data_IF_157251962199
#
_entry.id   IF_157251962199
#
_cell.length_a   1.000
_cell.length_b   1.000
_cell.length_c   1.000
_cell.angle_alpha   90.00
_cell.angle_beta   90.00
_cell.angle_gamma   90.00
#
_symmetry.space_group_name_H-M   'P 1'
#
loop_
_entity.id
_entity.type
_entity.pdbx_description
1 polymer ?
#
# COMPACT_ATOMS: atom_id res chain seq x y z
N UNK A 1 -13.22 15.80 -0.20
CA UNK A 1 -12.41 16.13 1.22
C UNK A 1 -11.23 16.27 1.23
N UNK A 2 -10.42 17.56 1.10
CA UNK A 2 -9.24 16.89 1.19
C UNK A 2 -8.94 17.95 2.47
N UNK A 3 -8.35 17.11 3.82
CA UNK A 3 -7.93 17.82 4.47
C UNK A 3 -6.83 16.41 5.19
N UNK A 4 -6.15 15.43 4.87
CA UNK A 4 -5.69 14.41 5.34
C UNK A 4 -3.83 14.73 5.47
N UNK A 5 -3.44 15.76 4.65
CA UNK A 5 -1.94 15.90 4.92
C UNK A 5 -1.58 16.80 5.65
N UNK A 6 -2.39 17.51 6.21
CA UNK A 6 -1.53 18.86 7.32
C UNK A 6 -1.64 18.12 8.85
N UNK A 7 -2.32 17.22 8.95
CA UNK A 7 -2.21 16.44 10.50
C UNK A 7 -1.46 15.51 11.04
N UNK A 8 -0.63 15.07 9.90
CA UNK A 8 0.01 14.20 9.90
C UNK A 8 1.61 14.45 10.12
N UNK A 9 2.28 14.37 11.31
CA UNK A 9 3.63 15.04 11.09
C UNK A 9 4.41 13.63 10.58
N UNK A 10 5.62 14.51 9.41
CA UNK A 10 6.25 13.85 8.65
C UNK A 10 7.23 12.61 9.36
N UNK A 11 7.72 12.51 10.76
CA UNK A 11 7.81 12.07 11.46
C UNK A 11 6.59 10.54 11.53
N UNK A 12 5.85 10.71 11.62
CA UNK A 12 4.28 9.96 11.87
C UNK A 12 4.08 9.23 10.90
N UNK A 13 4.77 8.97 9.50
CA UNK A 13 3.92 8.24 8.47
C UNK A 13 3.95 9.48 7.15
N UNK A 14 3.61 11.11 8.17
CA UNK A 14 3.79 11.59 7.00
C UNK A 14 3.99 11.82 5.35
N UNK A 15 5.68 11.41 5.69
CA UNK A 15 6.17 10.94 4.32
C UNK A 15 5.66 10.14 3.29
N UNK A 16 5.56 8.84 4.15
CA UNK A 16 4.52 7.86 3.31
C UNK A 16 3.22 8.28 2.72
N UNK A 17 2.46 8.67 3.40
CA UNK A 17 1.35 9.60 2.64
C UNK A 17 1.63 10.50 1.58
N UNK A 18 2.08 11.24 1.84
CA UNK A 18 2.65 12.19 1.10
C UNK A 18 3.29 11.43 -0.69
N UNK A 19 4.16 10.62 -0.50
CA UNK A 19 4.68 9.74 -1.18
C UNK A 19 3.65 8.67 -1.80
N UNK A 20 2.82 8.49 -1.16
CA UNK A 20 1.42 7.31 -2.40
C UNK A 20 0.38 8.57 -2.81
N UNK A 21 0.45 9.71 -2.43
CA UNK A 21 -0.64 10.46 -3.58
C UNK A 21 0.83 11.40 -4.53
N UNK A 22 1.95 11.50 -4.31
CA UNK A 22 2.89 11.51 -5.79
C UNK A 22 2.99 10.19 -6.67
N UNK A 23 2.73 9.49 -6.14
CA UNK A 23 2.77 7.47 -6.92
C UNK A 23 1.42 7.22 -7.74
N UNK A 24 0.71 7.97 -7.56
CA UNK A 24 -0.86 7.86 -8.05
C UNK A 24 -1.53 9.27 -8.47
N UNK A 25 -2.48 8.99 -9.45
CA UNK A 25 -3.38 10.38 -10.05
C UNK A 25 -4.10 10.45 -8.74
N UNK A 26 -4.78 11.46 -8.67
CA UNK A 26 -5.55 12.05 -7.88
C UNK A 26 -6.49 11.95 -7.34
N UNK A 27 -6.95 11.21 -9.01
CA UNK A 27 -8.87 10.35 -8.99
C UNK A 27 -8.16 9.10 -9.16
N UNK A 28 -7.00 8.42 -8.79
CA UNK A 28 -6.60 7.03 -8.50
C UNK A 28 -7.60 6.46 -7.15
N UNK A 29 -7.90 5.50 -7.13
CA UNK A 29 -8.45 4.99 -5.16
C UNK A 29 -7.19 4.11 -5.15
N UNK A 30 -6.20 3.77 -5.87
CA UNK A 30 -5.10 3.28 -5.17
C UNK A 30 -4.55 4.25 -4.23
N UNK A 31 -4.41 5.44 -4.28
CA UNK A 31 -3.43 6.10 -3.60
C UNK A 31 -4.24 6.00 -2.04
N UNK A 32 -5.66 5.66 -1.67
CA UNK A 32 -6.08 5.19 -0.18
C UNK A 32 -5.42 3.73 0.12
N UNK A 33 -5.24 2.66 -0.34
CA UNK A 33 -4.84 1.27 -0.58
C UNK A 33 -3.20 1.76 -0.29
N UNK A 34 -3.11 2.76 -0.86
CA UNK A 34 -1.26 3.19 -0.92
C UNK A 34 -1.33 3.61 0.99
N UNK A 35 -2.05 3.92 1.59
CA UNK A 35 -2.10 4.70 2.97
C UNK A 35 -2.22 4.07 3.48
N UNK A 36 -3.32 3.06 3.20
CA UNK A 36 -3.36 2.13 4.36
C UNK A 36 -1.83 1.15 4.52
N UNK A 37 -1.28 0.91 3.29
CA UNK A 37 0.00 0.19 3.42
C UNK A 37 0.82 1.05 4.35
N UNK A 38 1.08 2.19 4.16
CA UNK A 38 1.88 3.29 5.25
C UNK A 38 1.53 2.75 7.32
N UNK A 39 0.04 2.97 7.35
CA UNK A 39 -0.47 2.55 8.33
C UNK A 39 -0.11 0.80 8.72
N UNK A 40 -0.08 -0.07 7.85
CA UNK A 40 0.32 -1.53 8.27
C UNK A 40 1.70 -1.41 8.27
N UNK A 41 2.57 -0.47 8.07
CA UNK A 41 4.27 -0.84 8.10
C UNK A 41 4.51 0.12 9.28
N UNK A 42 3.36 1.03 9.92
CA UNK A 42 3.74 2.30 10.60
C UNK A 42 4.43 1.69 12.26
N UNK A 43 5.85 1.66 12.03
CA UNK A 43 6.53 1.52 14.02
C UNK A 43 6.98 -0.23 13.88
N UNK A 44 6.80 -0.40 11.98
CA UNK A 44 7.42 -2.10 11.99
C UNK A 44 8.79 -2.19 11.24
N UNK A 45 8.91 -1.09 11.24
CA UNK A 45 10.35 -0.62 10.12
C UNK A 45 11.71 -0.97 10.24
N UNK A 46 11.93 -0.96 11.33
CA UNK A 46 13.19 -1.30 11.88
C UNK A 46 14.00 -2.83 11.76
N UNK A 47 12.76 -3.27 12.00
CA UNK A 47 12.75 -4.99 11.89
C UNK A 47 11.96 -5.49 10.36
N UNK A 48 12.75 -6.76 10.08
CA UNK A 48 12.72 -7.52 8.80
C UNK A 48 11.40 -8.29 9.08
N UNK A 49 11.00 -8.59 10.11
CA UNK A 49 10.25 -9.42 10.54
C UNK A 49 8.51 -8.97 10.67
N UNK A 50 9.00 -7.55 11.06
CA UNK A 50 7.68 -6.59 11.26
C UNK A 50 6.93 -6.50 10.06
N UNK A 51 8.32 -6.20 8.96
CA UNK A 51 7.63 -5.91 7.71
C UNK A 51 7.51 -7.16 6.81
N UNK A 52 7.77 -8.30 7.01
CA UNK A 52 7.09 -9.60 6.18
C UNK A 52 5.56 -9.45 6.97
N UNK A 53 4.96 -9.24 8.12
CA UNK A 53 3.97 -8.83 8.37
C UNK A 53 3.38 -8.24 8.13
N UNK A 54 3.52 -6.83 7.73
CA UNK A 54 2.61 -5.67 7.05
C UNK A 54 2.93 -6.25 5.58
N UNK A 55 3.27 -7.05 4.95
CA UNK A 55 3.37 -7.68 3.79
C UNK A 55 2.30 -8.70 3.67
N UNK A 56 2.24 -9.30 4.44
CA UNK A 56 1.21 -10.20 4.52
C UNK A 56 -0.20 -10.12 5.30
N UNK A 57 -0.29 -8.65 5.82
CA UNK A 57 -1.68 -8.14 6.28
C UNK A 57 -1.93 -7.09 4.90
N UNK A 58 -0.83 -7.63 4.04
CA UNK A 58 -1.53 -6.63 2.13
C UNK A 58 -2.38 -7.36 1.63
N UNK A 59 -1.59 -8.75 1.71
CA UNK A 59 -2.22 -9.94 1.27
C UNK A 59 -3.16 -10.43 1.93
N UNK A 60 -3.65 -10.39 3.09
CA UNK A 60 -5.10 -10.82 3.57
C UNK A 60 -6.20 -9.63 2.98
N UNK A 61 -5.55 -8.57 3.36
CA UNK A 61 -6.53 -7.10 3.26
C UNK A 61 -6.69 -7.28 0.96
N UNK A 62 -6.12 -7.70 0.47
CA UNK A 62 -6.12 -7.80 -0.72
C UNK A 62 -7.31 -9.08 -1.01
N UNK A 63 -7.17 -10.41 -0.57
CA UNK A 63 -7.71 -11.46 -0.68
C UNK A 63 -9.21 -11.73 0.07
N UNK A 64 -9.66 -9.97 1.10
CA UNK A 64 -10.51 -10.05 1.56
C UNK A 64 -11.11 -9.19 1.07
N UNK A 65 -10.65 -8.21 -0.14
CA UNK A 65 -11.34 -7.31 -0.87
C UNK A 65 -11.80 -7.97 -2.12
N UNK A 66 -11.19 -8.42 -2.52
CA UNK A 66 -11.40 -9.24 -3.95
C UNK A 66 -11.17 -10.82 -3.71
N UNK A 67 -12.34 -11.65 -4.52
CA UNK A 67 -11.87 -13.03 -4.62
C UNK A 67 -10.72 -13.34 -5.36
N UNK A 68 -9.62 -13.73 -5.20
CA UNK A 68 -8.87 -14.71 -6.13
C UNK A 68 -9.09 -15.38 -7.24
N UNK A 69 -8.69 -15.08 -8.02
CA UNK A 69 -9.23 -15.62 -9.64
C UNK A 69 -8.49 -17.07 -10.09
N UNK A 70 -8.34 -18.27 -10.58
CA UNK A 70 -7.37 -19.11 -10.34
C UNK A 70 -5.84 -18.94 -10.91
N UNK A 71 -5.77 -17.76 -11.85
CA UNK A 71 -4.44 -17.28 -12.59
C UNK A 71 -4.17 -16.35 -11.09
N UNK A 72 -4.08 -15.70 -9.86
CA UNK A 72 -3.73 -14.70 -8.70
C UNK A 72 -3.30 -15.34 -8.08
N UNK A 73 -1.92 -15.42 -7.79
CA UNK A 73 -1.50 -16.07 -6.94
C UNK A 73 -0.89 -14.37 -6.45
N UNK A 74 -0.97 -14.44 -5.08
CA UNK A 74 -0.18 -13.35 -4.23
C UNK A 74 1.29 -13.42 -3.61
N UNK A 75 1.52 -14.72 -3.53
CA UNK A 75 2.62 -14.86 -2.85
C UNK A 75 3.49 -15.04 -3.89
N UNK A 76 3.18 -15.57 -5.38
CA UNK A 76 3.89 -15.18 -6.71
C UNK A 76 3.60 -14.08 -7.22
N UNK A 77 4.01 -12.90 -7.43
CA UNK A 77 3.72 -11.47 -7.97
C UNK A 77 4.52 -11.18 -8.65
N UNK A 78 5.38 -11.34 -9.88
CA UNK A 78 6.26 -11.00 -10.74
C UNK A 78 7.25 -9.57 -10.60
N UNK A 79 6.03 -8.94 -11.11
CA UNK A 79 6.21 -7.68 -10.81
C UNK A 79 5.60 -6.60 -9.61
N UNK A 80 6.21 -6.08 -8.64
CA UNK A 80 5.40 -5.55 -7.88
C UNK A 80 5.66 -3.58 -7.92
N UNK A 81 5.65 -3.32 -8.65
CA UNK A 81 5.68 -1.59 -8.80
C UNK A 81 4.88 -1.39 -9.73
N UNK A 82 4.15 -0.33 -9.30
CA UNK A 82 3.25 0.43 -9.20
C UNK A 82 3.63 1.75 -10.27
N UNK A 83 2.27 1.76 -10.95
CA UNK A 83 1.84 3.24 -12.08
C UNK A 83 0.78 3.67 -11.32
N UNK A 84 0.98 5.07 -12.09
CA UNK A 84 0.41 6.20 -11.20
C UNK A 84 -1.45 6.04 -11.92
N UNK A 85 -1.57 5.52 -12.89
CA UNK A 85 -3.14 5.14 -13.79
C UNK A 85 -3.65 3.47 -13.20
N UNK A 86 -2.59 3.07 -12.12
CA UNK A 86 -3.16 1.92 -11.65
C UNK A 86 -4.08 2.01 -11.09
N UNK A 87 -5.16 1.08 -11.39
CA UNK A 87 -6.77 0.80 -10.62
C UNK A 87 -6.80 -0.53 -9.63
N UNK A 88 -7.31 -0.28 -8.67
CA UNK A 88 -7.38 -1.56 -7.58
C UNK A 88 -8.70 -2.28 -7.91
N UNK A 89 -8.98 -3.09 -9.71
CA UNK A 89 -9.16 -3.53 -9.57
C UNK A 89 -9.49 -4.82 -9.67
N UNK A 90 -8.32 -5.69 -9.43
CA UNK A 90 -8.08 -7.16 -8.89
C UNK A 90 -7.18 -7.19 -7.43
N UNK A 91 -6.91 -7.98 -6.89
CA UNK A 91 -6.60 -8.42 -5.72
C UNK A 91 -5.07 -8.15 -5.81
N UNK A 92 -4.64 -8.54 -7.29
CA UNK A 92 -3.39 -8.77 -7.38
C UNK A 92 -2.87 -6.62 -7.56
N UNK A 93 -3.68 -6.13 -8.01
CA UNK A 93 -3.26 -4.63 -8.11
C UNK A 93 -3.55 -3.61 -6.60
N UNK A 94 -4.70 -4.16 -5.67
CA UNK A 94 -5.04 -3.91 -5.14
C UNK A 94 -3.42 -3.94 -3.94
N UNK A 95 -3.22 -5.83 -3.45
CA UNK A 95 -2.01 -5.58 -3.13
C UNK A 95 -0.83 -4.84 -3.65
N UNK A 96 -0.48 -4.46 -4.56
CA UNK A 96 0.62 -3.74 -5.37
C UNK A 96 0.42 -2.58 -4.81
N UNK A 97 -0.68 -1.98 -4.73
CA UNK A 97 -0.85 -0.58 -4.49
C UNK A 97 -1.17 -0.41 -2.48
N UNK A 98 -1.34 -1.46 -2.06
CA UNK A 98 -0.76 -1.79 -0.34
C UNK A 98 0.89 -1.43 -0.30
N UNK A 99 1.43 -2.40 -0.51
CA UNK A 99 2.76 -2.83 -0.75
C UNK A 99 3.50 -1.75 -1.10
N UNK A 100 3.50 -0.86 -2.02
CA UNK A 100 3.35 0.60 -1.95
C UNK A 100 3.90 1.34 -1.31
N UNK A 101 2.73 1.06 0.05
CA UNK A 101 2.76 2.28 0.79
C UNK A 101 3.92 1.93 1.82
N UNK A 102 3.87 0.45 2.24
CA UNK A 102 4.99 -0.45 3.13
C UNK A 102 6.21 -0.24 2.71
N UNK A 103 6.22 -0.24 1.62
CA UNK A 103 7.97 0.55 1.06
C UNK A 103 8.17 1.72 0.90
N UNK A 104 7.29 2.00 1.36
CA UNK A 104 7.63 4.10 1.14
C UNK A 104 7.54 4.55 2.47
N UNK A 105 7.33 4.07 3.61
CA UNK A 105 7.65 4.46 4.62
C UNK A 105 9.35 3.89 5.31
N UNK A 106 9.70 4.97 5.52
CA UNK A 106 11.31 4.71 5.42
C UNK A 106 11.90 4.97 6.98
N UNK A 107 10.68 5.15 8.23
CA UNK A 107 11.27 5.25 9.52
C UNK A 107 10.52 4.25 10.22
#
# INVERSE_FOLDING_TARGET
MSTGLAYNKYDKGGLCYAACQEAFEWWNASTFWCQKGCDFARGRQGDAHLREEADNMCKMMAASSYSLKEDEDLDYVEDKRIHATMYPVNATNLYKACLAGVRRQRY
#
